data_IF_261490461782
#
_entry.id   IF_261490461782
#
_cell.length_a   1.000
_cell.length_b   1.000
_cell.length_c   1.000
_cell.angle_alpha   90.00
_cell.angle_beta   90.00
_cell.angle_gamma   90.00
#
_symmetry.space_group_name_H-M   'P 1'
#
loop_
_entity.id
_entity.type
_entity.pdbx_description
1 polymer ?
#
# COMPACT_ATOMS: atom_id res chain seq x y z
N UNK A 1 15.69 -0.46 -15.75
CA UNK A 1 15.03 -1.34 -14.86
C UNK A 1 14.66 -2.17 -15.66
N UNK A 2 14.96 -3.23 -15.44
CA UNK A 2 15.08 -5.14 -16.23
C UNK A 2 12.62 -4.69 -16.24
N UNK A 3 12.19 -5.00 -17.06
CA UNK A 3 11.31 -4.99 -17.04
C UNK A 3 10.59 -6.89 -16.89
N UNK A 4 11.11 -7.41 -16.51
CA UNK A 4 11.23 -8.79 -16.07
C UNK A 4 11.79 -9.06 -14.63
N UNK A 5 11.89 -7.81 -14.15
CA UNK A 5 12.01 -7.84 -12.25
C UNK A 5 10.92 -7.90 -11.68
N UNK A 6 10.79 -8.94 -10.84
CA UNK A 6 9.57 -9.18 -10.24
C UNK A 6 9.37 -7.97 -9.27
N UNK A 7 7.82 -7.14 -9.27
CA UNK A 7 7.60 -6.07 -8.01
C UNK A 7 8.16 -6.09 -7.39
N UNK A 8 8.81 -5.00 -6.41
CA UNK A 8 9.25 -5.02 -5.30
C UNK A 8 7.89 -5.07 -4.37
N UNK A 9 7.88 -5.44 -3.25
CA UNK A 9 7.40 -6.11 -2.21
C UNK A 9 7.01 -4.76 -1.35
N UNK A 10 5.62 -4.55 -1.45
CA UNK A 10 4.77 -3.40 -1.12
C UNK A 10 5.02 -3.16 0.40
N UNK A 11 4.97 -1.93 1.00
CA UNK A 11 5.06 -1.28 2.39
C UNK A 11 3.63 -1.58 2.71
N UNK A 12 3.33 -1.83 4.21
CA UNK A 12 2.10 -1.99 5.01
C UNK A 12 1.24 -0.51 4.75
N UNK A 13 2.01 0.82 4.70
CA UNK A 13 1.49 2.02 4.67
C UNK A 13 1.06 1.83 2.69
N UNK A 14 1.87 0.85 1.77
CA UNK A 14 1.51 1.63 0.52
C UNK A 14 -0.03 0.40 0.01
N UNK A 15 0.20 -0.59 0.56
CA UNK A 15 -1.07 -1.27 0.58
C UNK A 15 -2.53 -0.88 1.26
N UNK A 16 -2.39 -0.13 2.07
CA UNK A 16 -2.72 0.23 2.86
C UNK A 16 -3.74 1.51 1.71
N UNK A 17 -2.95 2.60 1.33
CA UNK A 17 -2.53 3.71 0.00
C UNK A 17 -3.71 2.69 -0.94
N UNK A 18 -3.20 2.12 -1.25
CA UNK A 18 -3.72 1.12 -2.48
C UNK A 18 -5.26 0.98 -2.45
N UNK A 19 -5.49 0.37 -0.97
CA UNK A 19 -7.01 -0.09 -0.54
C UNK A 19 -7.79 1.22 -0.47
N UNK A 20 -7.26 1.95 0.26
CA UNK A 20 -8.16 3.31 0.61
C UNK A 20 -8.14 4.63 -0.21
N UNK A 21 -6.74 4.96 -0.95
CA UNK A 21 -7.28 5.48 -2.14
C UNK A 21 -8.68 5.83 -2.99
N UNK A 22 -9.26 4.37 -3.51
CA UNK A 22 -10.84 4.40 -4.38
C UNK A 22 -11.55 4.64 -2.98
N UNK A 23 -11.77 4.96 -1.79
CA UNK A 23 -12.47 5.17 -0.85
C UNK A 23 -12.47 6.36 -0.71
N UNK A 24 -11.47 6.91 -0.50
CA UNK A 24 -11.04 8.71 -0.10
C UNK A 24 -11.12 9.28 -1.60
N UNK A 25 -11.27 8.95 -2.71
CA UNK A 25 -11.57 9.21 -4.09
C UNK A 25 -12.72 9.50 -4.20
N UNK A 26 -13.75 8.51 -4.15
CA UNK A 26 -15.07 8.40 -3.76
C UNK A 26 -15.50 9.38 -3.41
N UNK A 27 -15.24 9.25 -2.17
CA UNK A 27 -16.08 10.20 -1.02
C UNK A 27 -15.10 12.17 -1.58
N UNK A 28 -13.91 12.37 -2.31
CA UNK A 28 -13.60 13.21 -2.53
C UNK A 28 -13.27 13.16 -3.90
N UNK A 29 -14.14 13.39 -5.17
CA UNK A 29 -14.08 13.06 -6.21
C UNK A 29 -13.26 14.48 -7.09
N UNK A 30 -13.05 15.49 -6.71
CA UNK A 30 -12.46 16.57 -7.22
C UNK A 30 -11.45 16.41 -5.87
N UNK A 31 -10.64 15.91 -5.07
CA UNK A 31 -9.01 15.86 -5.22
C UNK A 31 -8.52 15.24 -5.75
N UNK A 32 -7.07 16.37 -5.69
CA UNK A 32 -6.36 16.05 -5.97
C UNK A 32 -5.53 15.15 -5.96
N UNK A 33 -4.62 14.65 -6.51
CA UNK A 33 -3.42 13.17 -6.19
C UNK A 33 -2.65 13.65 -5.12
N UNK A 34 -2.70 15.02 -4.56
CA UNK A 34 -1.35 15.17 -3.74
C UNK A 34 -2.74 15.81 -2.53
N UNK A 35 -3.67 15.87 -2.68
CA UNK A 35 -5.23 15.94 -1.49
C UNK A 35 -4.75 14.54 -0.69
N UNK A 36 -5.13 13.48 -2.10
CA UNK A 36 -5.26 12.44 -1.23
C UNK A 36 -4.41 11.79 -0.73
N UNK A 37 -3.36 12.19 -1.30
CA UNK A 37 -2.00 11.80 -0.62
C UNK A 37 -2.00 12.21 0.53
N UNK A 38 -2.02 13.35 1.32
CA UNK A 38 -2.03 13.75 2.12
C UNK A 38 -3.46 13.54 3.35
N UNK A 39 -4.10 12.90 2.66
CA UNK A 39 -5.44 12.38 3.19
C UNK A 39 -5.38 11.13 3.71
N UNK A 40 -5.05 10.36 3.02
CA UNK A 40 -4.17 8.49 3.16
C UNK A 40 -3.34 8.41 4.47
N UNK A 41 -2.36 9.84 4.00
CA UNK A 41 -1.10 10.00 5.23
C UNK A 41 -1.15 9.82 6.67
N UNK A 42 -2.76 11.07 6.85
CA UNK A 42 -3.38 11.77 7.35
C UNK A 42 -4.36 9.71 8.14
N UNK A 43 -5.25 9.44 7.46
CA UNK A 43 -5.81 8.14 7.68
C UNK A 43 -4.92 7.23 8.13
N UNK A 44 -3.78 6.81 7.77
CA UNK A 44 -2.68 5.76 8.28
C UNK A 44 -2.28 6.12 9.33
N UNK A 45 -1.62 7.97 9.73
CA UNK A 45 -1.52 8.24 11.25
C UNK A 45 -2.58 7.67 12.19
N UNK A 46 -3.90 7.65 11.98
CA UNK A 46 -4.95 7.58 12.63
C UNK A 46 -5.43 6.02 12.85
N UNK A 47 -5.04 5.23 11.81
CA UNK A 47 -5.16 3.41 12.45
C UNK A 47 -5.08 3.37 13.46
N UNK A 48 -5.47 2.38 14.23
CA UNK A 48 -4.82 1.82 15.67
C UNK A 48 -3.43 0.72 15.16
N UNK A 49 -3.12 0.53 15.89
CA UNK A 49 -2.12 -0.99 15.90
C UNK A 49 -2.73 -2.35 15.08
N UNK A 50 -4.07 -2.22 15.79
CA UNK A 50 -4.61 -3.62 15.23
C UNK A 50 -4.78 -3.73 13.41
N UNK A 51 -4.99 -2.44 13.21
CA UNK A 51 -5.22 -2.02 11.88
C UNK A 51 -3.62 -2.05 10.96
N UNK A 52 -2.82 -1.10 11.54
CA UNK A 52 -1.63 -1.36 11.33
C UNK A 52 -1.32 -2.55 11.38
N UNK A 53 -1.49 -3.73 11.99
CA UNK A 53 -0.77 -5.20 12.08
C UNK A 53 -1.29 -5.97 10.98
N UNK A 54 -2.26 -5.97 10.30
CA UNK A 54 -3.26 -6.55 9.62
C UNK A 54 -2.35 -5.89 8.07
N UNK A 55 -1.97 -4.53 7.52
CA UNK A 55 -1.66 -4.22 6.98
C UNK A 55 -0.04 -4.70 6.70
N UNK A 56 0.75 -5.08 8.04
CA UNK A 56 1.56 -5.11 7.95
C UNK A 56 2.04 -6.85 8.07
N UNK A 57 0.85 -7.76 8.32
CA UNK A 57 0.87 -9.42 7.81
C UNK A 57 0.66 -8.85 6.15
N UNK A 58 -0.13 -8.28 5.81
CA UNK A 58 0.24 -8.01 4.00
C UNK A 58 1.00 -7.87 3.29
N UNK A 59 1.79 -6.87 4.30
CA UNK A 59 3.46 -6.70 3.34
C UNK A 59 3.86 -8.06 3.96
N UNK A 60 4.02 -8.53 4.67
CA UNK A 60 4.66 -9.75 4.74
C UNK A 60 4.86 -10.68 3.80
N UNK A 61 3.46 -11.10 3.39
CA UNK A 61 3.27 -12.00 2.74
C UNK A 61 3.15 -11.51 1.41
N UNK A 62 3.63 -10.14 0.97
CA UNK A 62 3.43 -9.44 -0.12
C UNK A 62 4.84 -9.72 -0.50
N UNK A 63 6.36 -9.57 0.82
CA UNK A 63 7.25 -9.26 0.73
C UNK A 63 7.74 -11.07 0.25
N UNK A 64 6.78 -11.87 1.15
CA UNK A 64 7.40 -13.93 0.90
C UNK A 64 7.09 -13.72 -0.59
N UNK A 65 6.39 -13.58 -1.18
CA UNK A 65 5.82 -13.24 -2.78
C UNK A 65 6.68 -13.06 -3.09
N UNK A 66 7.45 -11.97 -3.26
CA UNK A 66 8.62 -10.94 -4.00
C UNK A 66 9.45 -11.67 -4.03
N UNK A 67 10.27 -12.27 -2.32
CA UNK A 67 11.03 -13.25 -2.32
C UNK A 67 11.02 -14.67 -3.12
N UNK A 68 9.82 -14.92 -3.40
CA UNK A 68 9.96 -15.88 -3.94
C UNK A 68 10.26 -15.99 -5.47
N UNK A 69 9.16 -14.94 -6.19
CA UNK A 69 9.13 -14.94 -7.29
C UNK A 69 10.66 -14.16 -7.94
N UNK A 70 11.70 -13.58 -6.97
CA UNK A 70 12.93 -13.12 -7.22
C UNK A 70 13.94 -13.85 -6.66
N UNK A 71 13.60 -15.49 -6.50
CA UNK A 71 14.26 -16.37 -6.20
C UNK A 71 14.00 -17.00 -7.62
N UNK A 72 12.74 -17.29 -8.58
CA UNK A 72 12.85 -17.63 -9.84
C UNK A 72 13.16 -16.90 -10.86
N UNK A 73 13.54 -15.69 -10.97
CA UNK A 73 14.32 -14.72 -11.42
C UNK A 73 15.28 -14.54 -11.72
#
# INVERSE_FOLDING_TARGET
QDPHAPKKALSPYLIFSQEMRPTIKEQNPDATFGQLGKLLGAAWQELNDKDKAVYNQKSEADKARYEREMSTY
#
